data_IF_448229381937
#
_entry.id   IF_448229381937
#
_cell.length_a   1.000
_cell.length_b   1.000
_cell.length_c   1.000
_cell.angle_alpha   90.00
_cell.angle_beta   90.00
_cell.angle_gamma   90.00
#
_symmetry.space_group_name_H-M   'P 1'
#
loop_
_entity.id
_entity.type
_entity.pdbx_description
1 polymer ?
#
# COMPACT_ATOMS: atom_id res chain seq x y z
N UNK A 1 8.23 4.77 -31.71
CA UNK A 1 8.52 5.49 -30.67
C UNK A 1 9.19 3.87 -30.02
N UNK A 2 10.46 4.38 -29.45
CA UNK A 2 10.82 2.78 -28.97
C UNK A 2 10.36 2.77 -27.53
N UNK A 3 9.94 1.36 -27.49
CA UNK A 3 8.62 0.87 -26.24
C UNK A 3 10.26 1.02 -25.18
N UNK A 4 10.45 2.14 -24.31
CA UNK A 4 11.53 2.32 -23.39
C UNK A 4 10.78 1.56 -22.21
N UNK A 5 11.31 0.67 -21.98
CA UNK A 5 11.08 -0.54 -20.19
C UNK A 5 11.84 0.77 -19.67
N UNK A 6 11.15 1.07 -18.44
CA UNK A 6 11.22 1.57 -16.99
C UNK A 6 12.90 1.16 -16.65
N UNK A 7 13.70 1.82 -16.56
CA UNK A 7 14.97 1.82 -16.47
C UNK A 7 15.38 0.86 -14.90
N UNK A 8 14.40 0.96 -14.29
CA UNK A 8 14.46 -0.01 -12.95
C UNK A 8 14.17 -1.60 -13.10
N UNK A 9 13.29 -1.75 -14.08
CA UNK A 9 13.46 -3.35 -14.68
C UNK A 9 14.84 -3.47 -15.72
N UNK A 10 15.08 -2.83 -15.90
CA UNK A 10 16.55 -2.84 -16.64
C UNK A 10 17.77 -2.97 -15.69
N UNK A 11 17.60 -2.66 -14.50
CA UNK A 11 18.68 -2.61 -13.93
C UNK A 11 18.43 -3.49 -12.47
N UNK A 12 16.74 -4.16 -12.40
CA UNK A 12 16.68 -4.76 -11.89
C UNK A 12 16.80 -4.48 -10.38
N UNK A 13 16.86 -3.40 -9.70
CA UNK A 13 16.47 -2.23 -8.48
C UNK A 13 15.61 -1.11 -8.95
N UNK A 14 15.11 -0.59 -7.91
CA UNK A 14 14.19 0.54 -7.54
C UNK A 14 14.93 1.42 -6.34
N UNK A 15 15.15 2.55 -6.29
CA UNK A 15 14.76 3.07 -4.57
C UNK A 15 13.95 3.52 -3.93
N UNK A 16 14.12 3.15 -2.60
CA UNK A 16 12.54 3.66 -1.52
C UNK A 16 13.17 4.11 -0.62
N UNK A 17 12.96 5.44 0.21
CA UNK A 17 13.86 5.83 1.45
C UNK A 17 15.04 5.39 1.55
N UNK A 18 15.74 4.81 2.28
CA UNK A 18 16.93 4.36 2.37
C UNK A 18 17.65 3.34 1.93
N UNK A 19 16.35 2.08 0.99
CA UNK A 19 16.86 1.34 0.35
C UNK A 19 17.00 1.25 -1.21
N UNK A 20 17.83 -0.28 -1.62
CA UNK A 20 17.29 -0.43 -2.89
C UNK A 20 16.66 -1.99 -2.93
N UNK A 21 15.46 -1.81 -3.56
CA UNK A 21 14.43 -2.76 -3.73
C UNK A 21 14.75 -3.72 -4.38
N UNK A 22 15.14 -5.11 -4.87
CA UNK A 22 15.23 -5.90 -6.18
C UNK A 22 13.74 -5.49 -6.86
N UNK A 23 13.52 -5.04 -7.95
CA UNK A 23 12.09 -5.49 -9.17
C UNK A 23 12.18 -6.13 -10.54
N UNK A 24 11.24 -6.52 -10.55
CA UNK A 24 11.09 -7.20 -11.99
C UNK A 24 9.27 -6.66 -12.82
N UNK A 25 9.26 -6.79 -13.69
CA UNK A 25 7.84 -7.12 -15.11
C UNK A 25 6.56 -7.16 -13.62
N UNK A 26 6.88 -8.25 -13.04
CA UNK A 26 5.85 -8.49 -12.25
C UNK A 26 5.47 -7.74 -10.93
N UNK A 27 6.19 -6.44 -10.67
CA UNK A 27 5.98 -5.96 -9.16
C UNK A 27 5.76 -4.31 -9.78
N UNK A 28 4.65 -3.63 -8.97
CA UNK A 28 4.88 -2.27 -9.13
C UNK A 28 6.12 -2.06 -8.76
N UNK A 29 6.41 -0.98 -9.72
CA UNK A 29 7.64 -0.19 -9.23
C UNK A 29 7.18 0.87 -7.92
N UNK A 30 8.16 0.68 -6.56
CA UNK A 30 8.13 1.79 -5.81
C UNK A 30 8.20 3.32 -6.02
N UNK A 31 7.05 3.90 -5.63
CA UNK A 31 7.14 5.40 -6.13
C UNK A 31 7.53 6.38 -4.77
N UNK A 32 8.00 7.44 -5.56
CA UNK A 32 7.91 8.60 -4.25
C UNK A 32 6.74 8.55 -3.34
N UNK A 33 5.80 8.90 -3.82
CA UNK A 33 4.13 9.07 -3.22
C UNK A 33 3.93 8.20 -2.37
N UNK A 34 4.51 7.01 -2.37
CA UNK A 34 4.04 5.84 -1.46
C UNK A 34 5.17 6.13 0.02
N UNK A 35 6.57 6.26 -0.85
CA UNK A 35 7.50 6.96 0.57
C UNK A 35 6.89 7.62 1.81
N UNK A 36 6.37 8.93 0.98
CA UNK A 36 5.69 9.84 1.69
C UNK A 36 4.33 9.59 2.73
N UNK A 37 3.81 7.81 1.89
CA UNK A 37 2.44 7.24 2.70
C UNK A 37 3.47 6.65 4.50
N UNK A 38 4.58 5.89 4.37
CA UNK A 38 5.43 5.66 5.05
C UNK A 38 5.70 6.86 6.25
N UNK A 39 6.36 7.76 5.83
CA UNK A 39 6.66 8.72 6.64
C UNK A 39 5.53 9.60 7.35
N UNK A 40 4.67 9.59 6.82
CA UNK A 40 3.64 10.42 7.19
C UNK A 40 2.83 9.23 8.00
N UNK A 41 2.46 7.59 7.86
CA UNK A 41 2.12 7.02 9.16
C UNK A 41 2.81 7.15 10.82
N UNK A 42 4.72 7.20 10.33
CA UNK A 42 5.88 7.21 11.43
C UNK A 42 5.03 8.40 12.24
N UNK A 43 5.06 9.70 11.22
CA UNK A 43 4.70 11.13 11.80
C UNK A 43 3.49 11.08 13.10
N UNK A 44 2.71 10.57 12.40
CA UNK A 44 1.01 10.10 12.83
C UNK A 44 1.05 9.43 14.00
N UNK A 45 2.07 8.42 13.97
CA UNK A 45 2.16 7.25 14.79
C UNK A 45 3.08 8.19 16.32
N UNK A 46 3.82 8.38 15.97
CA UNK A 46 4.67 9.34 17.03
C UNK A 46 3.70 10.60 17.18
N UNK A 47 3.04 11.81 16.91
CA UNK A 47 2.65 12.61 17.42
C UNK A 47 1.36 11.89 18.13
N UNK A 48 0.82 10.64 17.97
CA UNK A 48 -0.24 10.28 19.24
C UNK A 48 0.51 9.24 19.90
N UNK A 49 2.01 9.20 20.11
CA UNK A 49 3.00 8.42 21.21
C UNK A 49 2.55 6.92 21.33
N UNK A 50 1.77 6.62 20.02
CA UNK A 50 1.37 5.31 19.53
C UNK A 50 2.70 4.36 18.64
N UNK A 51 3.18 3.07 19.90
CA UNK A 51 3.88 2.36 19.21
C UNK A 51 3.20 0.73 18.96
N UNK A 52 2.88 0.37 17.71
CA UNK A 52 2.67 -0.59 16.65
C UNK A 52 3.29 -1.94 17.53
N UNK A 53 2.06 -2.72 18.15
CA UNK A 53 2.38 -4.29 18.20
C UNK A 53 2.33 -5.07 16.82
N UNK A 54 1.56 -5.06 15.59
CA UNK A 54 1.22 -5.63 14.37
C UNK A 54 0.81 -4.87 13.28
N UNK A 55 1.93 -4.86 12.49
CA UNK A 55 1.28 -3.77 11.40
C UNK A 55 1.45 -4.59 9.93
N UNK A 56 0.18 -4.35 9.59
CA UNK A 56 -0.12 -4.76 8.22
C UNK A 56 -0.37 -4.37 7.12
N UNK A 57 0.83 -4.47 5.96
CA UNK A 57 1.23 -3.81 4.78
C UNK A 57 0.36 -4.62 3.81
N UNK A 58 -1.27 -4.13 2.76
CA UNK A 58 -1.53 -5.05 1.90
C UNK A 58 -1.45 -4.54 0.77
N UNK A 59 -1.14 -5.47 0.01
CA UNK A 59 -0.80 -5.28 -1.83
C UNK A 59 0.71 -5.09 -1.53
N UNK A 60 1.46 -5.83 -0.61
CA UNK A 60 2.93 -5.51 -0.21
C UNK A 60 3.76 -5.55 -1.40
N UNK A 61 3.21 -6.29 -2.62
CA UNK A 61 4.45 -6.30 -3.77
C UNK A 61 5.64 -6.29 -3.53
N UNK A 62 6.87 -5.57 -4.01
CA UNK A 62 7.95 -5.40 -3.29
C UNK A 62 8.84 -5.59 -1.87
N UNK A 63 7.54 -5.47 -1.22
CA UNK A 63 7.79 -5.82 0.48
C UNK A 63 8.38 -3.72 0.96
N UNK A 64 8.33 -3.07 -0.14
CA UNK A 64 9.13 -1.61 0.17
C UNK A 64 8.24 -0.83 1.52
N UNK A 65 6.91 -0.97 1.82
CA UNK A 65 6.59 -0.47 2.91
C UNK A 65 6.26 -1.46 3.78
N UNK A 66 6.20 -2.96 3.87
CA UNK A 66 6.77 -3.63 5.30
C UNK A 66 8.07 -3.73 5.70
N UNK A 67 8.83 -3.33 4.66
CA UNK A 67 10.61 -3.33 5.53
C UNK A 67 10.86 -2.10 5.82
N UNK A 68 10.58 -1.12 5.40
CA UNK A 68 10.50 0.01 5.54
C UNK A 68 9.81 0.59 6.76
N UNK A 69 8.24 0.07 7.28
CA UNK A 69 8.13 0.30 8.21
C UNK A 69 8.48 -0.99 9.37
N UNK A 70 8.94 -1.82 9.30
CA UNK A 70 9.96 -2.70 10.28
C UNK A 70 11.56 -2.34 10.38
N UNK A 71 11.62 -1.12 9.88
CA UNK A 71 13.04 -0.17 9.97
C UNK A 71 12.79 0.65 11.32
N UNK A 72 11.56 1.17 11.25
CA UNK A 72 11.15 2.84 11.39
C UNK A 72 10.45 2.33 13.17
N UNK A 73 9.95 0.80 13.18
CA UNK A 73 9.75 -0.05 14.53
C UNK A 73 9.97 -1.04 13.94
N UNK A 74 11.39 -1.18 15.09
CA UNK A 74 11.96 -2.81 15.00
C UNK A 74 11.19 -3.25 16.20
N UNK A 75 10.79 -3.34 16.73
CA UNK A 75 9.78 -4.04 18.05
C UNK A 75 8.30 -4.42 17.42
N UNK A 76 8.18 -3.88 16.41
CA UNK A 76 6.52 -4.39 15.89
C UNK A 76 7.09 -5.56 15.14
N UNK A 77 6.03 -6.61 15.05
CA UNK A 77 5.65 -7.53 14.08
C UNK A 77 5.54 -7.07 12.75
N UNK A 78 5.58 -7.18 11.64
CA UNK A 78 5.72 -6.79 10.29
C UNK A 78 5.13 -7.80 9.19
N UNK A 79 3.42 -7.90 9.29
CA UNK A 79 3.27 -8.89 7.96
C UNK A 79 2.62 -7.88 6.63
N UNK A 80 3.46 -8.49 5.54
CA UNK A 80 3.31 -8.34 4.16
C UNK A 80 2.02 -9.08 3.54
N UNK A 81 0.87 -8.85 3.01
CA UNK A 81 0.13 -9.86 2.15
C UNK A 81 0.01 -9.26 0.59
N UNK A 82 0.35 -10.21 -0.39
CA UNK A 82 -0.52 -9.82 -1.46
C UNK A 82 -0.92 -10.95 -2.55
N UNK A 83 -1.91 -10.97 -3.43
CA UNK A 83 -2.12 -11.81 -4.25
C UNK A 83 -1.44 -12.74 -5.11
N UNK A 84 -0.16 -12.25 -5.37
CA UNK A 84 0.83 -12.71 -6.35
C UNK A 84 2.09 -13.56 -5.37
N UNK A 85 1.82 -14.61 -5.65
CA UNK A 85 3.12 -15.43 -4.74
C UNK A 85 4.70 -14.74 -5.52
N UNK A 86 4.95 -15.01 -6.79
CA UNK A 86 6.13 -13.69 -7.16
C UNK A 86 6.22 -12.77 -6.58
N UNK A 87 5.26 -11.68 -6.03
CA UNK A 87 5.30 -10.76 -5.19
C UNK A 87 5.87 -11.35 -4.07
N UNK A 88 5.45 -12.19 -3.19
CA UNK A 88 6.03 -12.97 -1.88
C UNK A 88 7.23 -12.90 -1.74
N UNK A 89 7.70 -14.11 -3.27
CA UNK A 89 8.98 -14.06 -3.40
C UNK A 89 10.16 -13.14 -3.22
N UNK A 90 9.63 -12.29 -3.74
CA UNK A 90 10.27 -11.03 -3.99
C UNK A 90 10.38 -10.49 -3.09
N UNK A 91 9.06 -10.27 -1.70
CA UNK A 91 9.38 -9.11 -0.96
C UNK A 91 10.63 -9.92 0.38
N UNK A 92 10.43 -11.00 0.36
CA UNK A 92 11.14 -12.44 1.40
C UNK A 92 12.60 -12.09 0.80
N UNK A 93 12.84 -11.97 -0.51
CA UNK A 93 14.68 -11.68 -0.60
C UNK A 93 14.68 -10.10 -0.39
N UNK A 94 13.71 -9.28 -0.70
CA UNK A 94 14.25 -7.99 -0.34
C UNK A 94 14.23 -7.72 1.33
N UNK A 95 13.53 -8.27 2.32
CA UNK A 95 13.72 -8.55 3.60
C UNK A 95 15.05 -9.13 4.13
N UNK A 96 15.35 -10.54 3.56
CA UNK A 96 16.74 -11.11 3.66
C UNK A 96 17.81 -10.05 3.31
N UNK A 97 18.01 -9.50 2.41
CA UNK A 97 19.15 -8.56 1.71
C UNK A 97 19.43 -8.03 3.10
N UNK A 98 18.19 -7.32 4.43
CA UNK A 98 18.32 -6.08 4.77
C UNK A 98 18.46 -6.66 6.52
N UNK A 99 18.46 -8.13 6.25
CA UNK A 99 18.57 -8.86 7.64
C UNK A 99 17.14 -8.45 8.63
N UNK A 100 16.43 -7.98 7.70
CA UNK A 100 14.86 -7.31 8.52
C UNK A 100 13.63 -8.92 8.33
N UNK A 101 12.98 -9.21 9.67
CA UNK A 101 12.41 -10.09 9.82
C UNK A 101 10.94 -9.60 9.67
N UNK A 102 10.22 -9.95 8.35
CA UNK A 102 9.33 -9.24 7.82
C UNK A 102 8.33 -10.80 7.53
N UNK A 103 7.18 -11.09 7.55
CA UNK A 103 6.21 -12.34 7.68
C UNK A 103 5.71 -12.13 6.14
N UNK A 104 5.46 -12.32 5.02
CA UNK A 104 4.59 -12.48 4.02
C UNK A 104 3.74 -13.49 3.54
N UNK A 105 2.59 -13.39 3.12
CA UNK A 105 1.49 -14.35 2.87
C UNK A 105 1.24 -14.04 1.57
N UNK A 106 0.82 -15.75 0.82
CA UNK A 106 0.13 -15.06 -0.34
C UNK A 106 -1.28 -14.80 -0.24
N UNK A 107 -2.61 -14.17 -0.36
CA UNK A 107 -3.46 -13.79 0.02
C UNK A 107 -4.11 -13.00 -0.74
N UNK A 108 -5.79 -13.65 -1.64
CA UNK A 108 -6.56 -12.75 -1.96
C UNK A 108 -7.48 -11.67 -0.97
N UNK A 109 -6.97 -10.41 -1.14
CA UNK A 109 -7.90 -9.66 0.17
C UNK A 109 -9.29 -9.62 -0.34
N UNK A 110 -9.86 -9.85 -1.63
CA UNK A 110 -11.02 -9.39 -2.01
C UNK A 110 -12.29 -10.57 -1.40
N UNK A 111 -11.07 -12.29 -1.30
CA UNK A 111 -12.06 -13.48 -0.93
C UNK A 111 -11.41 -13.99 0.52
N UNK A 112 -10.11 -13.23 0.97
CA UNK A 112 -10.11 -14.15 2.07
C UNK A 112 -9.92 -13.43 3.22
N UNK A 113 -9.69 -13.88 4.64
CA UNK A 113 -9.83 -13.46 5.80
C UNK A 113 -8.85 -13.18 6.32
N UNK A 114 -8.07 -11.91 5.92
CA UNK A 114 -6.77 -11.17 6.76
C UNK A 114 -7.16 -11.05 7.98
N UNK A 115 -8.29 -11.08 8.22
CA UNK A 115 -8.40 -10.30 10.13
C UNK A 115 -7.46 -11.33 11.34
N UNK A 116 -7.63 -12.50 10.22
CA UNK A 116 -6.83 -13.64 11.48
C UNK A 116 -5.43 -13.20 11.52
N UNK A 117 -4.83 -12.02 11.16
CA UNK A 117 -3.65 -11.18 11.77
C UNK A 117 -3.33 -10.57 12.45
N UNK A 118 -4.50 -10.44 13.54
CA UNK A 118 -4.74 -9.33 14.58
C UNK A 118 -3.93 -8.36 14.81
N UNK A 119 -3.43 -7.38 13.62
CA UNK A 119 -2.63 -6.13 13.44
C UNK A 119 -3.72 -4.83 14.14
N UNK A 120 -2.70 -3.97 14.65
CA UNK A 120 -3.20 -2.48 15.18
C UNK A 120 -2.83 -1.33 14.38
N UNK A 121 -2.18 -1.99 13.51
CA UNK A 121 -1.85 -0.46 12.62
C UNK A 121 -1.72 -1.15 10.98
N UNK A 122 -2.48 -0.62 9.99
CA UNK A 122 -2.44 -1.11 8.72
C UNK A 122 -2.16 0.11 7.67
N UNK A 123 -1.41 -0.15 6.76
CA UNK A 123 -1.08 0.35 5.83
C UNK A 123 -1.05 -0.48 4.11
N UNK A 124 -1.34 0.71 3.30
CA UNK A 124 -1.67 0.05 2.13
C UNK A 124 -1.52 1.30 1.01
N UNK A 125 -0.70 0.54 -0.59
CA UNK A 125 -1.09 1.34 -1.85
C UNK A 125 -2.05 0.41 -2.39
N UNK A 126 -3.06 0.46 -2.36
CA UNK A 126 -3.81 -0.49 -3.02
C UNK A 126 -4.07 -0.32 -4.29
N UNK A 127 -4.62 -1.24 -5.47
CA UNK A 127 -4.80 -0.54 -6.93
C UNK A 127 -6.06 0.14 -6.75
N UNK A 128 -5.99 1.37 -7.82
CA UNK A 128 -6.94 2.58 -7.46
C UNK A 128 -6.68 3.33 -8.63
N UNK A 129 -5.96 2.71 -10.06
CA UNK A 129 -6.37 3.54 -11.33
C UNK A 129 -8.25 3.28 -12.03
N UNK A 130 -8.34 4.13 -12.32
CA UNK A 130 -9.53 3.88 -13.11
C UNK A 130 -9.31 2.92 -14.82
N UNK A 131 -9.92 2.16 -14.88
CA UNK A 131 -9.59 1.71 -16.38
C UNK A 131 -9.77 2.88 -17.33
N UNK A 132 -10.59 3.87 -17.25
CA UNK A 132 -10.99 5.02 -17.91
C UNK A 132 -9.80 5.78 -18.17
N UNK A 133 -8.82 5.64 -17.40
CA UNK A 133 -7.50 6.60 -17.27
C UNK A 133 -6.70 6.18 -17.77
N UNK A 134 -6.63 4.96 -18.32
CA UNK A 134 -5.52 3.86 -19.09
C UNK A 134 -4.83 5.00 -20.08
N UNK A 135 -5.89 5.51 -20.56
CA UNK A 135 -5.35 6.49 -22.49
C UNK A 135 -4.53 7.59 -21.86
N UNK A 136 -5.21 8.13 -20.73
CA UNK A 136 -3.87 9.31 -20.16
C UNK A 136 -2.51 9.05 -19.36
N UNK A 137 -2.38 7.87 -19.14
CA UNK A 137 -1.24 7.15 -19.00
C UNK A 137 -0.14 6.78 -20.18
N UNK A 138 1.21 7.15 -18.88
CA UNK A 138 2.24 6.94 -20.27
C UNK A 138 2.74 5.46 -20.28
N UNK A 139 3.19 5.12 -21.49
CA UNK A 139 2.51 4.24 -22.65
C UNK A 139 4.00 3.28 -21.81
N UNK A 140 4.90 3.62 -21.29
CA UNK A 140 5.75 2.92 -19.87
C UNK A 140 5.38 1.94 -18.51
N UNK A 141 4.45 2.89 -18.22
CA UNK A 141 3.56 2.18 -17.27
C UNK A 141 2.45 1.07 -17.96
N UNK A 142 2.02 1.36 -18.44
CA UNK A 142 0.61 0.79 -19.22
C UNK A 142 1.31 -0.58 -19.97
N UNK A 143 2.38 -0.65 -20.46
CA UNK A 143 2.85 -1.53 -21.10
C UNK A 143 3.77 -2.27 -20.17
N UNK A 144 4.50 -1.99 -19.32
CA UNK A 144 5.15 -3.13 -18.42
C UNK A 144 4.99 -3.18 -17.05
N UNK A 145 4.29 -2.77 -16.66
CA UNK A 145 3.48 -2.86 -15.15
C UNK A 145 2.18 -3.48 -14.85
N UNK A 146 2.60 -4.34 -13.88
CA UNK A 146 1.53 -5.46 -13.80
C UNK A 146 -0.26 -4.29 -13.72
N UNK A 147 -1.32 -4.99 -14.62
CA UNK A 147 -2.36 -3.93 -14.72
C UNK A 147 -2.95 -4.87 -13.42
N UNK A 148 -3.16 -5.64 -12.88
CA UNK A 148 -3.84 -6.06 -11.47
C UNK A 148 -3.27 -5.29 -10.02
N UNK A 149 -2.47 -4.60 -10.35
CA UNK A 149 -1.27 -4.10 -9.11
C UNK A 149 -1.89 -2.14 -9.41
N UNK A 150 -2.37 -2.02 -10.49
CA UNK A 150 -2.35 -0.87 -11.14
C UNK A 150 -4.02 -0.01 -11.02
N UNK A 151 -5.06 -1.12 -11.95
CA UNK A 151 -6.11 -0.42 -11.90
C UNK A 151 -7.49 -1.37 -11.37
N UNK A 152 -8.50 -0.50 -11.30
CA UNK A 152 -9.63 -1.12 -10.99
C UNK A 152 -10.68 -0.56 -11.71
N UNK A 153 -11.60 -1.79 -12.12
CA UNK A 153 -13.58 -1.50 -12.55
C UNK A 153 -13.84 -0.39 -12.31
N UNK A 154 -14.63 0.54 -13.98
CA UNK A 154 -15.00 2.11 -13.71
C UNK A 154 -16.33 1.72 -12.46
N UNK A 155 -17.03 0.77 -12.74
CA UNK A 155 -18.10 0.49 -11.51
C UNK A 155 -17.65 0.76 -10.19
N UNK A 156 -16.39 -0.15 -9.94
CA UNK A 156 -16.60 0.30 -8.52
C UNK A 156 -14.86 0.82 -7.92
N UNK A 157 -14.96 1.81 -8.11
CA UNK A 157 -13.37 2.59 -8.08
C UNK A 157 -12.81 2.24 -6.67
N UNK A 158 -13.78 2.12 -5.50
CA UNK A 158 -13.53 1.88 -4.39
C UNK A 158 -13.27 -0.07 -4.03
N UNK A 159 -13.53 -0.77 -4.64
CA UNK A 159 -13.42 -2.24 -4.50
C UNK A 159 -12.44 -2.25 -3.31
N UNK A 160 -10.76 -2.28 -3.14
CA UNK A 160 -9.99 -2.65 -2.36
C UNK A 160 -10.30 -1.74 -0.99
N UNK A 161 -10.91 -0.60 -0.85
CA UNK A 161 -10.80 0.02 0.20
C UNK A 161 -12.20 -0.35 0.79
N UNK A 162 -13.60 -0.40 -0.02
CA UNK A 162 -14.35 -0.98 1.10
C UNK A 162 -13.90 -2.12 1.59
N UNK A 163 -13.68 -2.95 0.73
CA UNK A 163 -13.17 -4.32 1.91
C UNK A 163 -12.19 -4.09 2.78
N UNK A 164 -11.14 -3.23 3.09
CA UNK A 164 -10.38 -3.07 3.16
C UNK A 164 -10.75 -2.33 4.88
N UNK A 165 -11.41 -1.50 4.70
CA UNK A 165 -11.74 -0.39 5.66
C UNK A 165 -13.08 -1.45 6.32
N UNK A 166 -13.71 -1.72 5.50
CA UNK A 166 -15.20 -2.75 6.46
C UNK A 166 -14.44 -3.94 7.50
N UNK A 167 -12.96 -4.47 6.83
CA UNK A 167 -12.37 -5.75 7.76
C UNK A 167 -11.52 -4.87 9.15
N UNK A 168 -11.03 -3.71 8.41
CA UNK A 168 -10.47 -2.72 9.61
C UNK A 168 -11.58 -2.33 10.56
N UNK A 169 -12.74 -1.99 10.31
CA UNK A 169 -13.81 -1.42 10.88
C UNK A 169 -14.36 -2.59 12.23
N UNK A 170 -14.32 -3.90 11.17
CA UNK A 170 -14.79 -5.06 12.49
C UNK A 170 -13.99 -5.71 13.21
N UNK A 171 -12.63 -5.21 13.31
CA UNK A 171 -11.24 -6.14 13.85
C UNK A 171 -11.28 -4.96 14.70
N UNK A 172 -10.89 -6.01 16.00
CA UNK A 172 -11.43 -4.89 17.56
C UNK A 172 -10.11 -4.69 17.83
N UNK A 173 -9.01 -5.11 17.52
CA UNK A 173 -7.12 -4.41 17.60
C UNK A 173 -7.03 -3.23 16.82
N UNK A 174 -7.75 -3.33 15.81
CA UNK A 174 -7.18 -2.41 14.85
C UNK A 174 -7.48 -0.78 15.26
N UNK A 175 -6.35 0.03 15.17
CA UNK A 175 -6.19 1.87 15.96
C UNK A 175 -6.20 2.43 14.85
N UNK A 176 -5.20 2.37 13.98
CA UNK A 176 -5.02 3.20 12.78
C UNK A 176 -4.95 2.44 11.39
N UNK A 177 -5.23 3.24 10.37
CA UNK A 177 -5.01 2.71 8.72
C UNK A 177 -4.57 3.96 8.02
N UNK A 178 -4.00 3.48 7.29
CA UNK A 178 -3.11 4.56 6.36
C UNK A 178 -3.20 3.98 5.01
N UNK A 179 -3.44 5.31 3.74
CA UNK A 179 -3.89 4.78 2.43
C UNK A 179 -3.49 5.92 1.72
N UNK A 180 -2.79 5.29 0.33
CA UNK A 180 -2.81 5.74 -0.79
C UNK A 180 -3.58 5.86 -1.25
N UNK A 181 -4.18 7.51 -2.17
CA UNK A 181 -5.69 7.06 -2.71
C UNK A 181 -5.34 7.92 -4.07
N UNK A 182 -6.37 7.14 -4.65
CA UNK A 182 -6.82 8.13 -6.60
C UNK A 182 -7.31 9.70 -5.70
N UNK A 183 -6.84 11.03 -6.35
CA UNK A 183 -7.06 11.65 -5.81
C UNK A 183 -8.81 11.75 -6.74
N UNK A 184 -9.04 11.37 -7.54
CA UNK A 184 -10.21 10.89 -8.58
C UNK A 184 -11.73 10.69 -7.26
N UNK A 185 -11.15 9.66 -6.60
CA UNK A 185 -11.81 9.35 -5.77
C UNK A 185 -11.94 9.51 -4.16
N UNK A 186 -11.69 10.92 -3.99
CA UNK A 186 -11.95 11.58 -2.87
C UNK A 186 -13.03 11.82 -2.73
N UNK A 187 -13.73 12.02 -2.92
CA UNK A 187 -15.30 12.03 -3.03
C UNK A 187 -16.07 10.99 -2.44
N UNK A 188 -16.09 10.34 -3.47
CA UNK A 188 -16.58 8.78 -3.11
C UNK A 188 -16.07 8.31 -1.76
N UNK A 189 -15.17 8.34 -1.66
CA UNK A 189 -14.42 8.02 -0.01
C UNK A 189 -14.85 8.82 1.10
N UNK A 190 -15.10 9.62 1.22
CA UNK A 190 -15.53 10.42 1.82
C UNK A 190 -17.40 10.07 2.00
N UNK A 191 -17.84 9.84 1.33
CA UNK A 191 -19.51 10.04 1.32
C UNK A 191 -19.07 8.39 1.91
N UNK A 192 -18.60 7.39 1.55
CA UNK A 192 -18.33 5.82 1.98
C UNK A 192 -17.94 5.98 3.61
N UNK A 193 -16.99 6.63 3.35
CA UNK A 193 -16.65 6.79 4.83
C UNK A 193 -17.46 7.86 6.61
N UNK A 194 -18.50 8.70 5.92
CA UNK A 194 -19.22 8.89 6.81
C UNK A 194 -20.67 7.73 6.71
N UNK A 195 -20.14 6.54 6.63
CA UNK A 195 -21.11 5.51 6.99
C UNK A 195 -20.76 4.47 8.09
N UNK A 196 -19.65 4.98 8.68
CA UNK A 196 -19.50 4.63 9.95
C UNK A 196 -19.02 5.46 10.83
N UNK A 197 -20.16 5.22 12.03
CA UNK A 197 -20.47 6.37 12.81
C UNK A 197 -19.30 6.28 14.23
N UNK A 198 -17.97 5.65 14.41
CA UNK A 198 -17.21 5.57 15.02
C UNK A 198 -15.96 5.70 14.75
N UNK A 199 -15.65 5.70 13.19
CA UNK A 199 -14.24 6.28 12.81
C UNK A 199 -14.02 7.56 12.65
N UNK A 200 -12.71 7.94 12.97
CA UNK A 200 -12.59 9.22 12.63
C UNK A 200 -11.12 9.21 11.76
N UNK A 201 -11.39 9.96 10.44
CA UNK A 201 -10.64 10.23 9.11
C UNK A 201 -9.88 11.30 8.59
N UNK A 202 -9.06 11.70 8.53
CA UNK A 202 -8.67 13.10 7.86
C UNK A 202 -7.58 12.16 6.57
N UNK A 203 -7.09 13.18 5.38
CA UNK A 203 -6.89 13.44 4.07
C UNK A 203 -5.99 14.20 4.09
N UNK A 204 -4.60 13.83 3.59
CA UNK A 204 -3.33 14.97 3.22
C UNK A 204 -2.77 15.34 1.85
N UNK A 205 -2.53 16.05 2.02
CA UNK A 205 -1.75 15.97 0.32
C UNK A 205 -0.33 15.62 0.38
N UNK A 206 -0.14 15.38 -0.94
CA UNK A 206 1.50 14.76 -1.32
C UNK A 206 2.11 16.33 -1.51
N UNK A 207 3.25 15.90 -1.82
CA UNK A 207 4.23 17.19 -2.61
C UNK A 207 3.68 18.26 -3.83
N UNK A 208 2.78 17.66 -4.62
CA UNK A 208 2.35 18.40 -5.55
C UNK A 208 0.84 19.00 -5.11
N UNK A 209 0.58 19.18 -3.50
CA UNK A 209 -0.54 19.43 -3.55
C UNK A 209 -1.97 18.84 -3.73
N UNK A 210 -1.13 17.86 -4.18
CA UNK A 210 -2.90 16.26 -4.13
C UNK A 210 -3.33 16.33 -3.33
N UNK A 211 -4.94 15.68 -2.95
CA UNK A 211 -5.08 14.97 -1.83
C UNK A 211 -4.96 13.21 -2.80
N UNK A 212 -3.65 12.87 -1.31
CA UNK A 212 -3.23 11.54 -1.70
C UNK A 212 -2.89 10.83 -0.57
N UNK A 213 -3.48 11.11 0.46
CA UNK A 213 -3.42 10.14 1.79
C UNK A 213 -4.43 9.99 2.40
N UNK A 214 -5.26 8.84 2.90
CA UNK A 214 -6.18 9.03 3.71
C UNK A 214 -5.45 8.34 4.89
N UNK A 215 -6.12 9.22 6.24
CA UNK A 215 -5.72 8.19 7.46
C UNK A 215 -6.92 7.97 8.18
N UNK A 216 -6.82 6.69 8.62
CA UNK A 216 -8.30 6.65 9.57
C UNK A 216 -8.05 6.08 11.20
N UNK A 217 -8.66 6.55 11.96
CA UNK A 217 -8.30 6.20 13.31
C UNK A 217 -9.73 6.16 14.31
N UNK A 218 -9.49 4.86 14.76
CA UNK A 218 -10.38 3.82 15.63
C UNK A 218 -10.37 4.29 17.26
#
# INVERSE_FOLDING_TARGET
MKDEKPIQYILGEADFLDFKFQVNENILIPRPETEQLVLLAKKFLDANSYVPNTILDIGTGSGCIAIAMKKLFPQSNVIGIDLSQSAIDLAENNAMRYELNVEFYQLDILKDDFNLYNYDVLISNPPYVLECEKDEMNDNVTKWEPHSALFVPNEDPLIFYKKIINEFFINRKSKFAFFEINPLSYQLLVDFLNTFSSLSYSFFNDYNDKIRYLVIKK
#
